data_IF_996973284408
#
_entry.id   IF_996973284408
#
_cell.length_a   1.000
_cell.length_b   1.000
_cell.length_c   1.000
_cell.angle_alpha   90.00
_cell.angle_beta   90.00
_cell.angle_gamma   90.00
#
_symmetry.space_group_name_H-M   'P 1'
#
loop_
_entity.id
_entity.type
_entity.pdbx_description
1 polymer ?
#
# COMPACT_ATOMS: atom_id res chain seq x y z
N UNK A 1 -10.16 -25.93 6.27
CA UNK A 1 -9.83 -27.37 5.12
C UNK A 1 -10.01 -28.52 5.65
N UNK A 2 -10.65 -28.57 7.03
CA UNK A 2 -11.21 -29.99 7.36
C UNK A 2 -12.37 -30.73 6.79
N UNK A 3 -13.23 -29.68 5.91
CA UNK A 3 -14.67 -30.53 5.17
C UNK A 3 -14.14 -30.63 3.67
N UNK A 4 -13.15 -30.17 2.90
CA UNK A 4 -12.75 -30.54 1.52
C UNK A 4 -12.47 -32.04 0.91
N UNK A 5 -12.85 -32.68 0.43
CA UNK A 5 -11.91 -33.87 -0.47
C UNK A 5 -10.92 -33.51 -1.16
N UNK A 6 -9.78 -34.40 -0.44
CA UNK A 6 -8.40 -34.26 -1.38
C UNK A 6 -8.76 -34.14 -2.91
N UNK A 7 -8.11 -33.85 -3.28
CA UNK A 7 -7.42 -33.42 -4.92
C UNK A 7 -6.76 -34.62 -5.51
N UNK A 8 -6.79 -35.27 -6.63
CA UNK A 8 -6.40 -36.82 -6.77
C UNK A 8 -4.71 -36.55 -6.78
N UNK A 9 -4.13 -35.61 -6.77
CA UNK A 9 -2.77 -35.03 -7.13
C UNK A 9 -2.06 -34.77 -5.65
N UNK A 10 -2.91 -34.69 -4.55
CA UNK A 10 -2.40 -33.76 -3.48
C UNK A 10 -1.34 -34.94 -2.48
N UNK A 11 -0.63 -34.58 -1.82
CA UNK A 11 0.58 -35.29 -1.26
C UNK A 11 -0.37 -36.22 -0.22
N UNK A 12 -0.06 -37.39 0.04
CA UNK A 12 -0.72 -38.07 1.11
C UNK A 12 -0.96 -37.82 2.14
N UNK A 13 0.05 -37.14 2.94
CA UNK A 13 -0.22 -36.61 4.01
C UNK A 13 -1.57 -35.19 4.42
N UNK A 14 -1.61 -35.05 3.52
CA UNK A 14 -3.27 -34.29 2.77
C UNK A 14 -4.19 -34.95 3.21
N UNK A 15 -4.24 -36.17 2.65
CA UNK A 15 -5.65 -36.95 2.83
C UNK A 15 -5.66 -37.15 4.58
N UNK A 16 -4.93 -37.53 5.43
CA UNK A 16 -4.98 -37.56 6.98
C UNK A 16 -5.91 -35.95 7.42
N UNK A 17 -7.11 -36.42 8.11
CA UNK A 17 -7.80 -35.83 8.50
C UNK A 17 -7.24 -34.72 9.91
N UNK A 18 -6.29 -35.46 10.54
CA UNK A 18 -5.97 -34.79 11.88
C UNK A 18 -4.71 -33.81 11.34
N UNK A 19 -3.74 -34.06 10.13
CA UNK A 19 -2.80 -33.11 9.50
C UNK A 19 -3.67 -32.10 9.19
N UNK A 20 -4.63 -31.90 8.41
CA UNK A 20 -5.32 -31.12 7.70
C UNK A 20 -6.56 -30.20 8.75
N UNK A 21 -6.40 -30.60 9.85
CA UNK A 21 -7.53 -29.59 11.21
C UNK A 21 -5.91 -28.61 11.64
N UNK A 22 -4.66 -29.25 11.91
CA UNK A 22 -3.70 -28.72 11.96
C UNK A 22 -2.96 -27.87 11.36
N UNK A 23 -3.33 -27.83 9.72
CA UNK A 23 -2.75 -27.38 8.56
C UNK A 23 -3.17 -25.71 8.54
N UNK A 24 -2.88 -24.69 8.53
CA UNK A 24 -3.01 -23.67 8.32
C UNK A 24 -2.65 -22.86 6.61
N UNK A 25 -4.35 -22.83 6.10
CA UNK A 25 -3.68 -21.99 4.75
C UNK A 25 -3.20 -20.67 4.62
N UNK A 26 -2.06 -20.81 4.10
CA UNK A 26 -1.95 -18.86 4.10
C UNK A 26 -2.85 -18.51 3.04
N UNK A 27 -3.36 -17.39 2.93
CA UNK A 27 -3.91 -16.18 2.20
C UNK A 27 -3.00 -15.36 1.38
N UNK A 28 -3.05 -15.35 0.32
CA UNK A 28 -2.21 -14.42 -0.50
C UNK A 28 -3.56 -13.17 -1.41
N UNK A 29 -3.67 -12.39 -1.04
CA UNK A 29 -4.75 -11.30 -1.38
C UNK A 29 -3.81 -10.42 -2.27
N UNK A 30 -4.33 -9.84 -3.29
CA UNK A 30 -3.85 -9.01 -4.00
C UNK A 30 -4.62 -7.72 -4.61
N UNK A 31 -4.13 -6.29 -4.90
CA UNK A 31 -4.63 -5.67 -5.79
C UNK A 31 -4.09 -4.69 -6.53
N UNK A 32 -4.79 -3.74 -6.88
CA UNK A 32 -4.12 -2.49 -7.95
C UNK A 32 -4.42 -1.29 -7.34
N UNK A 33 -3.37 -0.03 -7.17
CA UNK A 33 -4.13 0.96 -6.46
C UNK A 33 -4.65 1.09 -6.78
N UNK A 34 -5.91 0.88 -7.52
CA UNK A 34 -7.28 2.15 -8.14
C UNK A 34 -8.21 1.57 -7.29
N UNK A 35 -8.23 -0.17 -6.36
CA UNK A 35 -9.17 -0.35 -5.45
C UNK A 35 -8.86 0.67 -4.05
N UNK A 36 -7.59 1.17 -3.92
CA UNK A 36 -7.52 1.77 -2.67
C UNK A 36 -8.22 2.97 -2.74
N UNK A 37 -8.07 3.81 -3.81
CA UNK A 37 -8.81 5.32 -4.11
C UNK A 37 -10.12 4.95 -4.10
N UNK A 38 -10.68 3.97 -4.68
CA UNK A 38 -12.07 3.67 -4.51
C UNK A 38 -12.60 3.26 -2.77
N UNK A 39 -14.22 3.01 -2.92
CA UNK A 39 -14.73 2.35 -2.14
C UNK A 39 -14.15 1.08 -1.57
N UNK A 40 -13.40 0.15 -2.43
CA UNK A 40 -13.03 -1.04 -1.85
C UNK A 40 -11.66 -0.82 -1.01
N UNK A 41 -11.39 0.17 -0.36
CA UNK A 41 -10.46 0.41 0.16
C UNK A 41 -11.43 -0.11 1.91
N UNK A 42 -12.41 -0.12 1.98
CA UNK A 42 -13.10 -0.51 3.09
C UNK A 42 -13.28 -1.87 3.44
N UNK A 43 -13.39 -2.14 2.22
CA UNK A 43 -13.55 -4.20 2.12
C UNK A 43 -11.72 -4.71 2.62
N UNK A 44 -11.06 -3.88 1.99
CA UNK A 44 -9.35 -4.52 2.14
C UNK A 44 -9.10 -4.14 3.27
N UNK A 45 -9.56 -2.84 4.17
CA UNK A 45 -9.70 -2.67 5.54
C UNK A 45 -10.00 -3.99 6.18
N UNK A 46 -11.29 -3.82 6.22
CA UNK A 46 -12.16 -5.45 6.77
C UNK A 46 -11.05 -6.40 6.99
N UNK A 47 -10.89 -6.75 5.90
CA UNK A 47 -10.25 -8.31 5.46
C UNK A 47 -8.51 -8.36 6.04
N UNK A 48 -8.15 -7.08 6.13
CA UNK A 48 -6.77 -6.97 6.82
C UNK A 48 -6.80 -6.96 8.26
N UNK A 49 -7.36 -5.61 8.73
CA UNK A 49 -8.08 -5.99 10.49
C UNK A 49 -8.79 -7.18 11.14
N UNK A 50 -9.54 -7.74 10.45
CA UNK A 50 -9.49 -9.35 11.06
C UNK A 50 -8.90 -10.03 10.59
N UNK A 51 -7.52 -10.27 10.24
CA UNK A 51 -6.46 -10.90 10.13
C UNK A 51 -7.04 -12.27 8.92
N UNK A 52 -8.01 -11.81 8.36
CA UNK A 52 -8.47 -12.56 7.60
C UNK A 52 -7.69 -13.00 5.99
N UNK A 53 -6.30 -11.95 6.30
CA UNK A 53 -5.53 -12.64 5.01
C UNK A 53 -4.25 -12.19 5.47
N UNK A 54 -3.22 -13.15 5.39
CA UNK A 54 -1.82 -12.74 5.63
C UNK A 54 -0.74 -12.52 4.65
N UNK A 55 -1.19 -12.36 3.63
CA UNK A 55 0.02 -11.47 2.67
C UNK A 55 -0.64 -10.31 1.79
N UNK A 56 -0.41 -9.10 2.10
CA UNK A 56 -1.27 -8.57 0.70
C UNK A 56 -0.07 -7.59 -0.01
N UNK A 57 -0.45 -8.29 -1.63
CA UNK A 57 0.53 -7.47 -2.62
C UNK A 57 -0.08 -6.61 -3.38
N UNK A 58 0.33 -5.72 -3.74
CA UNK A 58 -0.21 -4.22 -4.11
C UNK A 58 0.86 -2.95 -4.90
N UNK A 59 0.65 -3.13 -5.64
CA UNK A 59 1.50 -1.39 -6.51
C UNK A 59 1.85 0.09 -5.25
N UNK A 60 2.42 0.24 -5.50
CA UNK A 60 3.16 1.13 -4.52
C UNK A 60 2.06 2.67 -4.29
N UNK A 61 1.38 2.71 -5.51
CA UNK A 61 0.44 3.71 -5.45
C UNK A 61 -0.84 3.15 -4.50
N UNK A 62 -1.24 2.04 -4.24
CA UNK A 62 -1.83 1.50 -3.26
C UNK A 62 -1.76 2.18 -2.28
N UNK A 63 -0.63 2.37 -1.90
CA UNK A 63 0.15 2.33 -0.17
C UNK A 63 -0.08 3.57 -0.17
N UNK A 64 0.56 4.89 -1.03
CA UNK A 64 0.27 6.05 -1.16
C UNK A 64 -0.98 6.17 -0.94
N UNK A 65 -1.78 6.04 -1.44
CA UNK A 65 -3.31 6.66 -1.36
C UNK A 65 -4.08 6.13 -0.32
N UNK A 66 -3.71 4.74 0.28
CA UNK A 66 -3.79 4.71 1.75
C UNK A 66 -3.36 5.91 2.69
N UNK A 67 -2.01 5.87 2.68
CA UNK A 67 -2.12 7.21 3.43
C UNK A 67 -2.58 8.56 3.38
N UNK A 68 -2.25 8.89 1.27
CA UNK A 68 -3.11 9.98 1.49
C UNK A 68 -4.63 10.37 1.62
N UNK A 69 -5.05 9.02 1.86
CA UNK A 69 -6.59 9.41 2.14
C UNK A 69 -6.90 9.09 3.79
N UNK A 70 -5.78 8.95 4.44
CA UNK A 70 -5.49 9.06 5.92
C UNK A 70 -5.25 10.65 6.60
N UNK A 71 -5.11 11.55 5.40
CA UNK A 71 -4.52 13.00 5.69
C UNK A 71 -5.90 14.10 4.96
N UNK A 72 -6.22 13.56 4.19
CA UNK A 72 -6.91 14.09 2.60
C UNK A 72 -8.64 13.05 1.77
N UNK A 73 -9.07 14.02 1.45
CA UNK A 73 -10.49 13.26 1.14
C UNK A 73 -9.97 13.31 -0.21
N UNK A 74 -10.39 12.31 -1.14
CA UNK A 74 -11.31 12.61 -2.68
C UNK A 74 -12.08 12.54 -2.92
N UNK A 75 -12.73 13.33 -3.84
CA UNK A 75 -13.32 14.28 -4.31
C UNK A 75 -14.39 12.74 -5.69
N UNK A 76 -14.95 12.97 -5.72
CA UNK A 76 -16.45 12.04 -6.88
C UNK A 76 -16.12 13.21 -7.81
N UNK A 77 -15.69 12.75 -9.01
CA UNK A 77 -16.18 13.87 -10.72
C UNK A 77 -16.99 13.05 -11.10
N UNK A 78 -16.96 13.25 -13.21
CA UNK A 78 -17.30 12.63 -13.99
C UNK A 78 -16.04 12.07 -14.62
N UNK A 79 -16.25 11.28 -15.55
CA UNK A 79 -14.76 10.15 -15.95
C UNK A 79 -15.11 11.36 -17.81
N UNK A 80 -15.64 12.41 -17.71
CA UNK A 80 -15.99 13.00 -19.18
C UNK A 80 -15.41 14.36 -18.69
N UNK A 81 -14.54 14.62 -17.70
CA UNK A 81 -14.05 15.78 -17.10
C UNK A 81 -12.57 15.97 -18.27
N UNK A 82 -12.23 17.30 -19.01
CA UNK A 82 -10.80 17.54 -19.26
C UNK A 82 -9.93 17.56 -18.34
N UNK A 83 -8.96 16.33 -18.37
CA UNK A 83 -7.97 16.11 -17.76
C UNK A 83 -6.40 17.54 -17.81
N UNK A 84 -6.38 18.43 -18.63
CA UNK A 84 -5.82 19.27 -18.84
C UNK A 84 -6.55 20.39 -18.47
N UNK A 85 -7.45 21.28 -18.29
CA UNK A 85 -8.51 21.57 -16.87
C UNK A 85 -7.99 21.78 -15.92
N UNK A 86 -8.73 20.28 -15.35
CA UNK A 86 -8.10 19.73 -14.10
C UNK A 86 -7.18 19.85 -13.77
N UNK A 87 -5.88 19.17 -14.45
CA UNK A 87 -3.93 19.97 -14.26
C UNK A 87 -4.07 21.50 -13.98
N UNK A 88 -4.44 22.08 -14.79
CA UNK A 88 -3.74 23.73 -14.89
C UNK A 88 -5.08 24.33 -13.34
N UNK A 89 -6.02 23.44 -12.24
CA UNK A 89 -6.53 23.72 -11.56
C UNK A 89 -6.18 23.36 -10.50
N UNK A 90 -4.46 22.35 -10.63
CA UNK A 90 -4.06 21.75 -9.43
C UNK A 90 -4.86 20.57 -8.63
N UNK A 91 -5.28 19.35 -10.01
CA UNK A 91 -6.20 18.32 -9.54
C UNK A 91 -5.92 17.27 -10.34
N UNK A 92 -5.74 15.96 -9.79
CA UNK A 92 -5.47 14.95 -10.56
C UNK A 92 -6.45 14.40 -10.17
N UNK A 93 -6.51 13.21 -11.58
CA UNK A 93 -7.59 12.55 -12.03
C UNK A 93 -7.38 11.08 -11.96
N UNK A 94 -7.93 10.04 -11.52
CA UNK A 94 -7.47 8.22 -11.32
C UNK A 94 -9.42 8.28 -11.56
N UNK A 95 -9.42 7.86 -13.04
CA UNK A 95 -10.72 7.75 -13.21
C UNK A 95 -11.81 8.67 -13.39
N UNK A 96 -12.45 8.55 -12.32
CA UNK A 96 -13.69 9.79 -11.83
C UNK A 96 -13.34 10.31 -10.49
N UNK A 97 -12.64 9.57 -9.61
CA UNK A 97 -12.14 10.62 -8.52
C UNK A 97 -10.87 11.61 -9.07
N UNK A 98 -11.16 12.78 -8.01
CA UNK A 98 -10.27 13.66 -8.56
C UNK A 98 -9.44 14.04 -6.44
N UNK A 99 -8.13 14.08 -6.72
CA UNK A 99 -7.21 14.30 -5.89
C UNK A 99 -6.60 15.57 -6.13
N UNK A 100 -6.72 16.73 -5.12
CA UNK A 100 -5.68 17.59 -5.11
C UNK A 100 -4.29 17.48 -5.14
N UNK A 101 -4.13 18.86 -5.62
CA UNK A 101 -2.58 18.39 -6.10
C UNK A 101 -1.81 18.64 -4.10
N UNK A 102 -2.14 19.51 -3.42
CA UNK A 102 -1.70 20.06 -2.41
C UNK A 102 -2.02 18.64 -1.03
N UNK A 103 -2.66 17.06 -1.62
CA UNK A 103 -2.95 16.21 -0.82
C UNK A 103 -1.33 15.30 -0.74
N UNK A 104 -1.02 15.62 -2.16
CA UNK A 104 0.16 15.09 -2.49
C UNK A 104 1.67 15.79 -1.52
N UNK A 105 1.29 17.04 -1.12
CA UNK A 105 2.00 18.23 -1.22
C UNK A 105 2.29 17.49 0.50
N UNK A 106 0.73 17.37 1.20
CA UNK A 106 1.04 16.98 2.58
C UNK A 106 1.31 15.85 2.56
N UNK A 107 1.36 14.69 1.77
CA UNK A 107 1.86 13.24 2.25
C UNK A 107 3.36 13.17 2.09
N UNK A 108 3.72 14.06 1.24
CA UNK A 108 5.08 14.20 1.13
C UNK A 108 5.97 14.97 2.12
N UNK A 109 5.60 15.74 2.75
CA UNK A 109 5.68 16.48 3.88
C UNK A 109 5.73 15.51 5.53
N UNK A 110 4.78 14.61 5.15
CA UNK A 110 4.55 13.55 6.59
C UNK A 110 5.99 12.24 6.11
N UNK A 111 5.69 12.06 4.49
CA UNK A 111 6.92 10.99 4.37
C UNK A 111 8.00 11.97 4.91
N UNK A 112 8.18 12.68 4.43
CA UNK A 112 10.04 13.18 4.64
C UNK A 112 10.81 12.89 5.96
N UNK A 113 10.06 13.24 7.09
CA UNK A 113 10.89 12.93 8.46
C UNK A 113 11.35 11.58 8.65
N UNK A 114 9.99 10.55 8.02
CA UNK A 114 10.66 9.13 8.15
C UNK A 114 11.32 8.53 7.46
N UNK A 115 11.95 9.30 6.00
CA UNK A 115 12.55 9.22 5.28
C UNK A 115 13.96 9.15 5.81
N UNK A 116 14.49 10.39 6.49
CA UNK A 116 15.26 11.23 7.25
C UNK A 116 15.65 10.02 8.31
N UNK A 117 14.75 9.43 9.36
CA UNK A 117 14.88 8.45 10.20
C UNK A 117 15.80 7.11 9.65
N UNK A 118 14.90 7.11 8.65
CA UNK A 118 15.16 5.74 8.15
C UNK A 118 17.04 5.80 7.42
N UNK A 119 17.11 6.72 6.34
CA UNK A 119 18.72 7.49 6.16
C UNK A 119 19.46 7.27 7.71
N UNK A 120 19.30 8.18 8.73
CA UNK A 120 19.76 8.09 9.74
C UNK A 120 20.12 6.49 10.43
N UNK A 121 19.30 5.74 10.69
CA UNK A 121 19.53 4.16 10.86
C UNK A 121 20.17 3.54 9.91
N UNK A 122 20.24 3.84 8.60
CA UNK A 122 21.47 2.99 7.62
C UNK A 122 22.43 3.71 8.07
N UNK A 123 22.76 4.67 8.38
CA UNK A 123 24.22 5.18 8.27
C UNK A 123 24.76 4.88 9.66
N UNK A 124 24.40 5.39 10.79
CA UNK A 124 24.66 4.50 11.89
C UNK A 124 24.62 3.35 12.20
N UNK A 125 23.89 2.75 12.07
CA UNK A 125 23.47 1.29 12.43
C UNK A 125 23.83 -0.16 11.85
N UNK A 126 23.42 0.67 9.79
CA UNK A 126 24.27 -0.53 8.62
C UNK A 126 22.29 -0.96 9.09
N UNK A 127 21.81 -0.62 9.17
CA UNK A 127 20.15 -1.44 8.69
C UNK A 127 20.04 -1.34 7.55
N UNK A 128 19.60 -2.60 6.98
CA UNK A 128 19.11 -2.40 5.47
C UNK A 128 17.82 -3.16 5.49
N UNK A 129 17.14 -1.54 4.74
CA UNK A 129 15.56 -1.11 4.59
C UNK A 129 15.20 -2.44 3.30
N UNK A 130 14.26 -3.05 3.70
CA UNK A 130 13.32 -3.72 2.65
C UNK A 130 11.94 -2.73 2.44
N UNK A 131 11.76 -3.24 1.07
CA UNK A 131 10.07 -2.35 0.82
C UNK A 131 9.43 -3.03 1.86
N UNK A 132 8.96 -3.81 2.27
CA UNK A 132 7.93 -4.72 3.50
C UNK A 132 8.46 -3.97 5.20
N UNK A 133 9.76 -3.90 5.24
CA UNK A 133 10.32 -3.26 6.77
C UNK A 133 9.77 -1.52 6.24
N UNK A 134 10.33 -1.08 5.39
CA UNK A 134 9.21 0.46 5.21
C UNK A 134 7.76 0.88 5.33
N UNK A 135 7.36 -0.08 4.58
CA UNK A 135 5.95 -0.14 4.78
C UNK A 135 5.23 -0.40 6.19
N UNK A 136 5.73 -1.22 6.95
CA UNK A 136 5.59 -1.53 8.40
C UNK A 136 6.05 -0.21 9.11
N UNK A 137 7.04 0.12 9.28
CA UNK A 137 7.52 1.73 10.09
C UNK A 137 5.93 2.62 9.56
N UNK A 138 5.58 2.62 8.21
CA UNK A 138 4.82 3.49 7.82
C UNK A 138 3.72 3.13 8.43
N UNK A 139 3.24 1.96 8.22
CA UNK A 139 1.92 2.17 8.80
C UNK A 139 1.72 2.02 10.48
N UNK A 140 2.51 2.07 11.13
CA UNK A 140 3.30 2.13 12.79
C UNK A 140 3.03 3.62 12.70
N UNK A 141 3.82 4.81 11.83
CA UNK A 141 4.08 5.98 12.06
C UNK A 141 2.53 7.02 11.78
N UNK A 142 1.10 6.40 10.59
CA UNK A 142 0.53 6.96 10.45
C UNK A 142 -0.25 7.35 11.68
N UNK A 143 -0.55 5.73 12.61
CA UNK A 143 -1.31 5.99 13.73
C UNK A 143 -2.77 6.44 13.70
N UNK A 144 -3.23 6.06 12.11
CA UNK A 144 -4.26 6.16 12.18
C UNK A 144 -5.64 4.61 11.43
N UNK A 145 -6.71 4.69 12.42
CA UNK A 145 -7.04 3.13 12.39
C UNK A 145 -8.24 3.19 11.49
N UNK A 146 -8.58 4.55 10.03
CA UNK A 146 -8.48 4.30 8.67
C UNK A 146 -7.62 3.31 7.74
N UNK A 147 -6.25 3.43 8.32
CA UNK A 147 -5.37 2.73 7.38
C UNK A 147 -5.37 1.09 7.29
N UNK A 148 -5.56 0.77 6.25
CA UNK A 148 -5.00 -0.46 5.86
C UNK A 148 -3.27 -0.52 6.23
N UNK A 149 -2.81 0.04 5.65
CA UNK A 149 -1.15 -0.07 6.74
C UNK A 149 -1.00 -0.38 7.87
N UNK A 150 -1.87 0.44 8.67
CA UNK A 150 -1.96 0.54 10.25
C UNK A 150 -1.92 -0.94 11.26
N UNK A 151 -3.51 -1.54 10.27
CA UNK A 151 -3.60 -2.84 10.88
C UNK A 151 -2.86 -4.10 9.92
N UNK A 152 -2.45 -3.90 8.96
CA UNK A 152 -1.18 -4.50 8.68
C UNK A 152 0.18 -4.89 9.35
N UNK A 153 0.56 -3.50 9.78
CA UNK A 153 1.52 -3.70 11.19
C UNK A 153 1.01 -4.26 12.46
N UNK A 154 -0.28 -3.68 12.45
CA UNK A 154 -0.82 -3.99 13.96
C UNK A 154 -0.54 -5.98 14.28
N UNK A 155 -1.31 -6.64 13.11
CA UNK A 155 -1.89 -7.62 12.73
C UNK A 155 -0.96 -8.69 12.07
N UNK A 156 0.64 -7.92 11.93
CA UNK A 156 1.74 -8.42 11.21
C UNK A 156 1.50 -9.48 9.77
N UNK A 157 0.34 -8.84 9.22
CA UNK A 157 0.14 -9.05 7.66
C UNK A 157 1.50 -8.38 7.34
N UNK A 158 2.16 -9.61 6.25
CA UNK A 158 3.03 -9.23 5.38
C UNK A 158 2.29 -8.32 4.13
N UNK A 159 2.98 -6.82 3.76
CA UNK A 159 1.81 -6.06 3.08
C UNK A 159 4.01 -5.85 1.62
N UNK A 160 3.10 -6.54 0.49
CA UNK A 160 4.49 -6.80 -0.64
C UNK A 160 4.12 -5.55 -1.68
N UNK A 161 5.57 -5.47 -2.27
CA UNK A 161 5.02 -4.17 -3.15
C UNK A 161 5.18 -4.90 -4.71
N UNK A 162 4.45 -5.08 -5.68
CA UNK A 162 5.14 -5.67 -7.05
C UNK A 162 6.40 -4.71 -7.53
N UNK A 163 7.12 -5.12 -8.10
CA UNK A 163 8.69 -4.47 -8.52
C UNK A 163 8.39 -3.96 -9.76
N UNK A 164 7.43 -3.73 -10.63
CA UNK A 164 7.66 -3.46 -11.89
C UNK A 164 6.46 -2.05 -11.95
N UNK A 165 5.96 -1.37 -10.77
CA UNK A 165 5.32 -0.22 -10.72
C UNK A 165 5.91 1.00 -10.41
N UNK A 166 6.28 2.26 -11.66
CA UNK A 166 6.52 3.03 -11.97
C UNK A 166 5.80 4.45 -11.54
N UNK A 167 5.50 4.10 -9.59
CA UNK A 167 4.86 5.09 -8.95
C UNK A 167 5.90 6.21 -8.78
N UNK A 168 5.54 7.65 -9.01
CA UNK A 168 6.40 8.25 -7.88
C UNK A 168 7.38 7.99 -6.23
N UNK A 169 6.56 7.05 -5.79
CA UNK A 169 6.85 6.02 -4.61
C UNK A 169 8.51 5.14 -5.34
N UNK A 170 8.85 5.41 -6.67
CA UNK A 170 10.00 4.59 -6.83
C UNK A 170 11.29 5.43 -6.32
N UNK A 171 11.02 6.21 -6.22
CA UNK A 171 12.18 7.42 -5.13
C UNK A 171 12.54 6.54 -3.57
N UNK A 172 11.15 5.52 -3.35
CA UNK A 172 11.60 4.47 -1.99
C UNK A 172 12.57 3.36 -2.79
N UNK A 173 13.17 3.27 -3.75
CA UNK A 173 14.18 2.40 -4.04
C UNK A 173 15.96 3.07 -3.39
N UNK A 174 15.56 3.85 -3.80
CA UNK A 174 17.45 4.48 -3.43
C UNK A 174 17.47 5.57 -1.90
N UNK A 175 18.10 5.43 -0.87
CA UNK A 175 17.99 6.30 0.13
C UNK A 175 18.93 7.46 -0.52
N UNK A 176 19.42 7.54 -1.76
CA UNK A 176 20.30 8.55 -2.36
C UNK A 176 19.87 9.67 -3.14
N UNK A 177 18.11 9.36 -3.64
CA UNK A 177 17.26 9.80 -4.44
C UNK A 177 16.63 10.97 -3.56
N UNK A 178 16.66 11.38 -2.63
CA UNK A 178 15.74 12.01 -1.49
C UNK A 178 15.86 13.22 -1.69
N UNK A 179 16.83 13.92 -2.95
CA UNK A 179 16.95 15.21 -3.21
C UNK A 179 16.13 15.41 -5.02
N UNK A 180 15.07 15.75 -5.05
CA UNK A 180 14.43 16.50 -6.46
C UNK A 180 13.33 15.82 -6.96
N UNK A 181 12.30 16.16 -6.73
CA UNK A 181 10.93 16.32 -8.10
C UNK A 181 9.67 15.04 -7.19
N UNK A 182 9.18 15.67 -6.64
CA UNK A 182 7.82 15.34 -6.42
C UNK A 182 6.83 16.56 -7.10
N UNK A 183 7.79 17.93 -6.86
CA UNK A 183 6.66 19.07 -7.89
C UNK A 183 7.06 19.56 -9.01
N UNK A 184 8.41 19.15 -9.42
CA UNK A 184 8.43 19.50 -10.86
C UNK A 184 8.55 18.92 -12.27
N UNK A 185 7.44 18.10 -12.62
CA UNK A 185 6.63 17.09 -13.70
C UNK A 185 5.05 17.94 -13.94
N UNK A 186 5.71 19.62 -13.86
CA UNK A 186 4.20 20.63 -13.89
C UNK A 186 4.78 21.54 -15.57
N UNK A 187 5.73 21.37 -16.00
CA UNK A 187 6.67 21.71 -17.44
C UNK A 187 6.57 21.07 -18.45
N UNK A 188 5.50 21.09 -19.03
CA UNK A 188 6.07 20.56 -20.78
C UNK A 188 4.87 20.19 -21.03
#
# INVERSE_FOLDING_TARGET
>A
MSDDTPLPNEPDEWSDPEFRKKTKCTIFFSYTSNMMSCGMREIIHYLVKHHLVDVVVTTCGGIEEDFIKCMSKFYIGKFDLDGRDLRLKGINRTGNLLVPNDDYCDFEDWMMPILDYMLEKQKKEGEIWTPSKMIHLRGERINNEESVSYWAAKVRSVVLVHPRTTSPCSALRSPTAASATCCSSTAT
#
